data_IF_299419049117
#
_entry.id   IF_299419049117
#
_cell.length_a   1.000
_cell.length_b   1.000
_cell.length_c   1.000
_cell.angle_alpha   90.00
_cell.angle_beta   90.00
_cell.angle_gamma   90.00
#
_symmetry.space_group_name_H-M   'P 1'
#
loop_
_entity.id
_entity.type
_entity.pdbx_description
1 polymer ?
#
# COMPACT_ATOMS: atom_id res chain seq x y z
N UNK A 1 21.89 6.49 7.74
CA UNK A 1 22.29 7.92 7.84
C UNK A 1 21.29 8.76 7.24
N UNK A 2 20.99 9.62 7.61
CA UNK A 2 19.73 10.61 7.53
C UNK A 2 20.32 11.73 6.12
N UNK A 3 19.40 11.90 5.01
CA UNK A 3 19.96 12.67 4.20
C UNK A 3 19.12 13.72 3.29
N UNK A 4 19.05 14.55 3.80
CA UNK A 4 18.10 15.83 3.27
C UNK A 4 18.64 16.32 1.59
N UNK A 5 17.56 16.38 1.00
CA UNK A 5 17.40 16.37 -0.44
C UNK A 5 16.44 17.98 -0.80
N UNK A 6 16.21 18.62 -1.47
CA UNK A 6 15.87 19.87 -1.69
C UNK A 6 14.83 19.65 -3.08
N UNK A 7 14.94 18.39 -3.55
CA UNK A 7 13.85 17.89 -4.76
C UNK A 7 13.44 16.70 -4.46
N UNK A 8 12.26 16.17 -5.39
CA UNK A 8 11.99 14.58 -4.98
C UNK A 8 13.06 13.81 -5.24
N UNK A 9 12.97 12.63 -4.80
CA UNK A 9 13.93 11.49 -4.97
C UNK A 9 13.30 10.67 -6.12
N UNK A 10 14.11 11.12 -7.33
CA UNK A 10 13.95 9.78 -8.93
C UNK A 10 14.61 8.74 -8.87
N UNK A 11 15.13 8.28 -9.72
CA UNK A 11 15.92 6.91 -9.94
C UNK A 11 17.49 7.39 -9.04
N UNK A 12 17.79 9.01 -9.66
CA UNK A 12 18.88 9.09 -9.35
C UNK A 12 19.12 10.76 -8.26
N UNK A 13 19.93 10.67 -7.12
CA UNK A 13 19.93 11.50 -6.09
C UNK A 13 20.83 12.39 -6.37
N UNK A 14 21.08 13.23 -5.91
CA UNK A 14 22.49 14.55 -5.20
C UNK A 14 22.49 14.13 -4.16
N UNK A 15 23.54 14.30 -3.50
CA UNK A 15 24.00 14.26 -1.79
C UNK A 15 25.33 14.95 -1.82
N UNK A 16 25.38 16.39 -1.74
CA UNK A 16 26.64 17.13 -1.39
C UNK A 16 27.60 17.14 -2.36
N UNK A 17 26.61 17.37 -4.11
CA UNK A 17 27.11 17.20 -5.72
C UNK A 17 27.76 15.83 -5.77
N UNK A 18 27.69 14.94 -4.93
CA UNK A 18 27.89 13.18 -5.57
C UNK A 18 26.54 12.58 -5.89
N UNK A 19 26.66 12.35 -6.87
CA UNK A 19 25.17 11.23 -7.61
C UNK A 19 25.31 9.72 -7.38
N UNK A 20 23.83 9.46 -6.35
CA UNK A 20 24.07 8.17 -6.32
C UNK A 20 22.64 8.07 -6.98
N UNK A 21 22.25 6.34 -6.79
CA UNK A 21 21.51 5.62 -7.42
C UNK A 21 20.39 5.02 -6.49
N UNK A 22 19.27 5.51 -6.82
CA UNK A 22 17.80 5.40 -5.34
C UNK A 22 17.09 4.60 -5.84
N UNK A 23 17.17 2.82 -5.30
CA UNK A 23 16.66 1.73 -5.20
C UNK A 23 15.53 1.93 -3.63
N UNK A 24 15.22 2.92 -3.26
CA UNK A 24 14.05 2.87 -2.33
C UNK A 24 13.20 3.86 -3.02
N UNK A 25 12.20 3.72 -1.07
CA UNK A 25 10.93 4.46 -1.35
C UNK A 25 9.71 3.64 -1.64
N UNK A 26 9.01 4.15 -2.01
CA UNK A 26 7.31 3.66 -2.41
C UNK A 26 6.58 4.32 -3.87
N UNK A 27 7.81 4.75 -4.37
CA UNK A 27 7.33 5.34 -5.95
C UNK A 27 7.72 3.83 -6.77
N UNK A 28 7.05 3.39 -6.72
CA UNK A 28 6.76 1.96 -7.58
C UNK A 28 6.77 2.22 -9.23
N UNK A 29 5.97 3.27 -9.47
CA UNK A 29 6.05 3.88 -10.82
C UNK A 29 6.62 4.76 -11.51
N UNK A 30 6.73 5.42 -10.16
CA UNK A 30 7.75 6.76 -10.87
C UNK A 30 6.90 7.84 -11.21
N UNK A 31 5.76 7.83 -10.92
CA UNK A 31 4.84 8.97 -11.73
C UNK A 31 5.23 10.51 -11.18
N UNK A 32 5.29 10.42 -9.90
CA UNK A 32 5.82 11.68 -9.05
C UNK A 32 6.37 12.63 -9.77
N UNK A 33 7.59 11.88 -10.34
CA UNK A 33 8.69 12.89 -11.35
C UNK A 33 8.38 12.87 -12.87
N UNK A 34 7.60 11.71 -13.57
CA UNK A 34 6.62 11.58 -14.73
C UNK A 34 6.40 12.94 -15.26
N UNK A 35 6.67 13.51 -16.62
CA UNK A 35 6.63 14.66 -16.73
C UNK A 35 5.07 14.54 -17.66
N UNK A 36 4.18 13.75 -18.27
CA UNK A 36 2.99 13.47 -18.65
C UNK A 36 2.08 13.72 -17.73
N UNK A 37 2.48 12.77 -16.46
CA UNK A 37 1.54 12.42 -15.61
C UNK A 37 1.36 13.76 -14.96
N UNK A 38 2.57 14.60 -14.37
CA UNK A 38 3.08 15.98 -13.98
C UNK A 38 1.71 16.87 -14.62
N UNK A 39 1.91 17.12 -16.33
CA UNK A 39 1.24 17.66 -16.89
C UNK A 39 -0.47 17.59 -16.77
N UNK A 40 -1.00 16.18 -16.43
CA UNK A 40 -2.26 16.24 -16.23
C UNK A 40 -2.73 16.32 -15.18
N UNK A 41 -1.77 16.32 -13.69
CA UNK A 41 -2.17 16.76 -12.83
C UNK A 41 -2.74 18.31 -12.42
N UNK A 42 -1.24 19.15 -13.16
CA UNK A 42 -1.19 20.30 -13.67
C UNK A 42 -2.38 20.77 -14.01
N UNK A 43 -3.46 19.98 -15.03
CA UNK A 43 -4.52 20.50 -15.40
C UNK A 43 -5.54 20.34 -14.61
N UNK A 44 -5.38 19.27 -14.04
CA UNK A 44 -6.65 18.84 -12.86
C UNK A 44 -6.69 19.93 -12.01
N UNK A 45 -5.37 20.43 -11.38
CA UNK A 45 -5.07 21.47 -10.57
C UNK A 45 -5.99 22.97 -10.98
N UNK A 46 -5.79 23.40 -12.34
CA UNK A 46 -6.49 24.78 -12.73
C UNK A 46 -7.78 24.34 -12.86
N UNK A 47 -8.47 23.49 -13.44
CA UNK A 47 -9.83 22.81 -13.56
C UNK A 47 -10.74 22.30 -11.99
N UNK A 48 -10.30 21.81 -11.23
CA UNK A 48 -10.69 21.68 -10.10
C UNK A 48 -10.14 22.45 -8.28
N UNK A 49 -9.19 22.97 -8.40
CA UNK A 49 -8.14 23.75 -7.46
C UNK A 49 -7.06 22.82 -6.98
N UNK A 50 -6.92 23.06 -5.93
CA UNK A 50 -5.96 22.46 -4.70
C UNK A 50 -6.20 21.65 -3.75
N UNK A 51 -7.05 21.86 -3.45
CA UNK A 51 -8.45 21.37 -2.37
C UNK A 51 -9.95 21.70 -2.51
N UNK A 52 -10.77 20.87 -2.11
CA UNK A 52 -12.29 21.11 -2.13
C UNK A 52 -12.12 22.23 -1.15
N UNK A 53 -11.89 22.45 0.21
CA UNK A 53 -12.16 23.14 0.85
C UNK A 53 -13.24 23.30 2.02
N UNK A 54 -13.84 21.69 1.89
CA UNK A 54 -15.49 21.57 2.38
C UNK A 54 -15.56 20.24 2.50
N UNK A 55 -16.40 19.88 3.52
CA UNK A 55 -16.83 18.54 3.90
C UNK A 55 -17.21 17.76 3.05
N UNK A 56 -17.35 16.68 2.40
CA UNK A 56 -17.54 15.46 1.63
C UNK A 56 -19.19 15.18 1.82
N UNK A 57 -19.93 15.83 3.17
CA UNK A 57 -21.27 16.19 3.63
C UNK A 57 -21.94 17.49 3.26
N UNK A 58 -21.32 18.29 2.24
CA UNK A 58 -21.78 19.46 2.10
C UNK A 58 -22.70 19.69 1.11
N UNK A 59 -23.48 20.52 0.71
CA UNK A 59 -24.58 20.67 0.10
C UNK A 59 -24.34 20.99 -1.39
N UNK A 60 -22.68 21.03 -1.66
CA UNK A 60 -22.39 21.55 -2.52
C UNK A 60 -21.43 20.26 -3.08
N UNK A 61 -21.40 19.87 -4.09
CA UNK A 61 -20.39 18.55 -4.23
C UNK A 61 -19.67 18.49 -5.57
N UNK A 62 -18.74 18.15 -5.50
CA UNK A 62 -17.93 18.11 -6.86
C UNK A 62 -18.16 16.81 -7.79
N UNK A 63 -18.73 16.35 -8.52
CA UNK A 63 -18.91 15.06 -9.42
C UNK A 63 -17.76 14.20 -9.23
N UNK A 64 -16.90 14.70 -9.32
CA UNK A 64 -15.52 13.73 -9.49
C UNK A 64 -15.15 12.50 -8.03
N UNK A 65 -15.58 13.11 -6.90
CA UNK A 65 -15.47 12.02 -6.22
C UNK A 65 -16.34 11.10 -6.56
N UNK A 66 -17.79 10.75 -6.96
CA UNK A 66 -18.62 10.09 -7.55
C UNK A 66 -17.81 9.32 -8.57
N UNK A 67 -17.08 9.97 -9.80
CA UNK A 67 -16.86 9.34 -10.56
C UNK A 67 -15.72 8.30 -10.75
N UNK A 68 -14.69 8.92 -9.84
CA UNK A 68 -13.34 8.33 -9.40
C UNK A 68 -14.14 7.15 -8.69
N UNK A 69 -14.59 7.61 -7.87
CA UNK A 69 -15.42 6.28 -6.48
C UNK A 69 -15.93 5.00 -7.12
N UNK A 70 -16.69 5.57 -7.89
CA UNK A 70 -17.43 4.34 -9.22
C UNK A 70 -16.34 3.66 -9.88
N UNK A 71 -15.16 4.25 -10.59
CA UNK A 71 -14.17 3.92 -11.52
C UNK A 71 -13.06 2.82 -10.59
N UNK A 72 -13.01 3.54 -9.39
CA UNK A 72 -11.99 2.97 -8.72
C UNK A 72 -12.59 1.37 -8.43
N UNK A 73 -14.10 1.04 -7.53
CA UNK A 73 -14.34 -0.11 -7.61
C UNK A 73 -15.04 -1.00 -8.72
N UNK A 74 -15.25 -0.47 -9.97
CA UNK A 74 -14.90 -1.60 -11.00
C UNK A 74 -13.82 -1.71 -11.19
N UNK A 75 -12.60 -0.75 -11.39
CA UNK A 75 -11.56 -0.92 -11.50
C UNK A 75 -10.35 -2.73 -10.41
N UNK A 76 -11.01 -2.25 -9.13
CA UNK A 76 -10.71 -3.47 -8.45
C UNK A 76 -11.34 -4.85 -8.50
N UNK A 77 -12.82 -4.78 -9.32
CA UNK A 77 -13.92 -6.08 -9.09
C UNK A 77 -14.82 -6.06 -8.04
N UNK A 78 -14.74 -4.90 -7.27
CA UNK A 78 -15.33 -4.37 -5.83
C UNK A 78 -17.04 -3.73 -6.51
N UNK A 79 -17.36 -3.68 -5.05
CA UNK A 79 -18.85 -3.18 -5.20
C UNK A 79 -18.89 -1.73 -5.18
N UNK A 80 -18.05 -1.09 -4.00
CA UNK A 80 -18.59 0.50 -4.05
C UNK A 80 -17.29 0.90 -3.11
N UNK A 81 -16.78 2.06 -3.16
CA UNK A 81 -15.28 2.57 -3.18
C UNK A 81 -16.02 4.23 -2.23
N UNK A 82 -15.06 4.69 -1.10
CA UNK A 82 -15.24 6.07 -1.09
C UNK A 82 -13.98 6.30 -0.80
N UNK A 83 -13.53 8.03 -0.66
CA UNK A 83 -11.97 7.86 -0.75
C UNK A 83 -12.26 9.33 0.32
N UNK A 84 -10.28 9.59 1.01
CA UNK A 84 -10.08 10.04 1.96
C UNK A 84 -8.45 10.90 1.72
N UNK A 85 -8.56 11.51 2.63
CA UNK A 85 -7.11 12.25 2.19
C UNK A 85 -5.58 11.48 2.22
N UNK A 86 -5.77 10.40 2.85
CA UNK A 86 -4.70 9.61 2.58
C UNK A 86 -4.84 7.91 2.93
N UNK A 87 -3.99 6.76 2.81
CA UNK A 87 -4.52 5.64 3.29
C UNK A 87 -4.44 5.60 5.01
N UNK A 88 -3.56 6.33 5.13
CA UNK A 88 -3.72 6.30 7.20
C UNK A 88 -5.15 6.56 7.63
N UNK A 89 -6.06 7.52 7.27
CA UNK A 89 -7.02 7.91 7.19
C UNK A 89 -7.84 7.01 7.43
N UNK A 90 -7.97 6.45 5.97
CA UNK A 90 -8.75 5.71 5.60
C UNK A 90 -9.01 4.07 6.50
N UNK A 91 -7.57 3.32 6.91
CA UNK A 91 -7.25 2.74 7.61
C UNK A 91 -7.97 2.90 8.97
N UNK A 92 -7.76 3.95 9.39
CA UNK A 92 -8.60 4.88 11.03
C UNK A 92 -9.78 4.92 11.07
N UNK A 93 -10.86 5.44 9.78
CA UNK A 93 -11.91 5.18 10.10
C UNK A 93 -12.53 4.19 9.60
N UNK A 94 -11.95 2.92 9.15
CA UNK A 94 -12.46 1.32 9.23
C UNK A 94 -12.24 0.87 10.80
N UNK A 95 -10.98 1.17 11.23
CA UNK A 95 -10.78 0.48 12.99
C UNK A 95 -11.93 1.41 13.56
N UNK A 96 -11.91 3.04 13.71
CA UNK A 96 -13.00 2.96 14.39
C UNK A 96 -14.69 3.05 14.40
N UNK A 97 -15.02 3.02 13.44
CA UNK A 97 -15.95 2.66 12.97
C UNK A 97 -16.42 1.05 13.36
N UNK A 98 -15.73 0.54 12.94
CA UNK A 98 -15.68 -1.40 13.55
C UNK A 98 -15.86 -1.54 14.97
N UNK A 99 -15.05 -0.16 16.19
CA UNK A 99 -14.97 -0.51 17.28
C UNK A 99 -16.10 0.02 17.80
N UNK A 100 -17.09 -0.96 17.55
CA UNK A 100 -18.31 -1.22 18.70
C UNK A 100 -18.39 -2.39 19.48
N UNK A 101 -19.85 -2.91 20.65
CA UNK A 101 -19.27 -3.93 21.07
C UNK A 101 -20.13 -5.43 20.39
N UNK A 102 -20.40 -5.10 18.96
CA UNK A 102 -20.60 -6.13 17.83
C UNK A 102 -19.60 -6.96 17.56
N UNK A 103 -17.93 -6.37 17.58
CA UNK A 103 -16.89 -6.94 17.02
C UNK A 103 -15.70 -7.31 18.16
N UNK A 104 -15.05 -8.07 17.56
CA UNK A 104 -14.13 -8.38 18.01
C UNK A 104 -12.96 -8.52 17.31
N UNK A 105 -11.93 -7.77 17.61
CA UNK A 105 -10.57 -7.35 16.96
C UNK A 105 -9.21 -8.54 16.90
N UNK A 106 -9.22 -9.13 15.81
CA UNK A 106 -7.73 -9.65 15.57
C UNK A 106 -6.57 -9.04 14.76
N UNK A 107 -5.50 -9.16 14.98
CA UNK A 107 -4.37 -8.51 14.21
C UNK A 107 -3.52 -10.25 13.75
N UNK A 108 -3.46 -9.87 11.97
CA UNK A 108 -2.98 -11.04 11.65
C UNK A 108 -0.85 -10.43 11.78
N UNK A 109 0.47 -11.47 11.77
CA UNK A 109 1.66 -10.73 12.07
C UNK A 109 1.78 -9.85 10.99
N UNK A 110 2.83 -8.50 11.36
CA UNK A 110 3.26 -7.60 11.03
C UNK A 110 2.30 -6.99 10.16
N UNK A 111 0.68 -7.02 10.89
CA UNK A 111 -0.20 -5.66 10.92
C UNK A 111 -0.04 -4.13 11.35
N UNK A 112 0.16 -3.51 10.63
CA UNK A 112 0.29 -1.89 9.63
C UNK A 112 -0.38 -1.34 10.98
N UNK A 113 -0.18 -0.02 11.44
CA UNK A 113 -0.46 0.62 12.47
C UNK A 113 -1.36 1.22 12.09
N UNK A 114 -1.86 1.72 10.36
CA UNK A 114 -2.84 2.60 9.98
C UNK A 114 -4.37 1.37 10.63
N UNK A 115 -4.11 0.32 11.04
CA UNK A 115 -5.54 -0.50 10.80
C UNK A 115 -5.92 -0.31 12.54
N UNK A 116 -5.03 0.09 13.16
CA UNK A 116 -4.84 0.06 14.68
C UNK A 116 -5.71 1.26 15.48
N UNK A 117 -6.00 1.07 16.43
CA UNK A 117 -7.09 2.00 17.34
C UNK A 117 -6.09 2.84 17.92
N UNK A 118 -4.81 1.51 18.88
CA UNK A 118 -3.49 1.95 20.10
C UNK A 118 -2.70 0.99 19.65
N UNK A 119 -1.62 1.85 19.83
CA UNK A 119 0.19 0.78 19.41
C UNK A 119 -0.05 0.25 20.79
N UNK A 120 -0.55 -0.02 22.15
CA UNK A 120 0.06 -0.37 23.12
C UNK A 120 -1.31 -1.72 23.41
N UNK A 121 -2.47 -1.75 23.06
CA UNK A 121 -3.38 -2.59 23.57
C UNK A 121 -3.45 -3.87 22.51
N UNK A 122 -3.02 -3.84 20.95
CA UNK A 122 -3.08 -4.25 20.02
C UNK A 122 -1.84 -4.89 19.45
N UNK A 123 -1.92 -6.33 20.27
CA UNK A 123 -0.77 -7.29 19.88
C UNK A 123 -1.44 -8.28 18.51
N UNK A 124 -0.63 -7.66 17.30
CA UNK A 124 -0.52 -8.53 16.24
C UNK A 124 0.06 -10.31 16.87
N UNK A 125 -0.81 -11.35 16.51
CA UNK A 125 -0.49 -12.58 16.45
C UNK A 125 0.68 -12.34 15.81
N UNK A 126 1.67 -13.79 16.05
CA UNK A 126 3.20 -13.75 16.02
C UNK A 126 3.31 -14.84 14.91
N UNK A 127 1.83 -15.53 14.47
CA UNK A 127 2.05 -16.64 13.93
C UNK A 127 0.65 -16.84 13.21
N UNK A 128 -0.10 -17.12 11.96
CA UNK A 128 -1.31 -17.31 11.07
C UNK A 128 -1.74 -18.19 12.49
N UNK A 129 -0.77 -19.69 12.81
CA UNK A 129 -1.38 -20.62 13.98
C UNK A 129 -1.89 -20.08 14.96
N UNK A 130 -1.26 -18.79 15.45
CA UNK A 130 -1.65 -18.68 16.81
C UNK A 130 -3.24 -17.73 16.72
N UNK A 131 -3.10 -16.98 15.57
CA UNK A 131 -4.23 -16.32 15.34
C UNK A 131 -5.44 -17.11 14.50
N UNK A 132 -5.03 -18.39 14.06
CA UNK A 132 -5.99 -19.20 14.12
C UNK A 132 -6.78 -19.99 15.54
N UNK A 133 -5.85 -20.29 16.38
CA UNK A 133 -6.47 -20.98 17.66
C UNK A 133 -7.09 -19.55 18.03
N UNK A 134 -6.85 -18.66 18.42
CA UNK A 134 -7.18 -17.53 18.71
C UNK A 134 -8.85 -17.04 18.71
N UNK A 135 -9.24 -16.83 17.00
CA UNK A 135 -10.38 -17.36 16.29
C UNK A 135 -11.44 -18.17 16.62
N UNK A 136 -10.79 -19.67 16.68
CA UNK A 136 -11.08 -20.43 17.27
C UNK A 136 -11.73 -20.88 18.46
N UNK A 137 -11.12 -20.06 19.48
CA UNK A 137 -11.23 -20.07 21.04
C UNK A 137 -12.39 -18.96 21.00
N UNK A 138 -12.66 -18.02 20.48
CA UNK A 138 -14.01 -17.09 19.80
C UNK A 138 -14.67 -17.34 19.40
N UNK A 139 -14.88 -18.10 18.11
CA UNK A 139 -16.01 -18.90 17.83
C UNK A 139 -16.61 -19.78 18.47
N UNK A 140 -15.68 -20.64 19.14
CA UNK A 140 -16.68 -21.55 20.36
C UNK A 140 -17.17 -21.06 21.81
N UNK A 141 -16.50 -19.69 22.10
CA UNK A 141 -17.26 -18.99 23.01
C UNK A 141 -18.74 -18.44 22.38
N UNK A 142 -19.23 -18.44 23.87
CA UNK A 142 -21.18 -18.33 23.45
C UNK A 142 -21.21 -16.98 23.59
N UNK A 143 -20.03 -15.60 22.99
CA UNK A 143 -20.03 -14.65 22.46
C UNK A 143 -20.63 -14.26 21.23
N UNK A 144 -21.66 -12.90 21.20
CA UNK A 144 -22.19 -12.34 20.13
C UNK A 144 -21.40 -12.02 19.10
N UNK A 145 -20.14 -11.54 19.49
CA UNK A 145 -19.25 -10.49 18.77
C UNK A 145 -18.33 -11.29 17.47
N UNK A 146 -18.80 -10.64 16.35
CA UNK A 146 -18.11 -10.93 15.13
C UNK A 146 -16.72 -10.39 14.93
N UNK A 147 -15.89 -11.65 14.86
CA UNK A 147 -14.54 -11.41 14.66
C UNK A 147 -13.78 -10.78 13.87
N UNK A 148 -13.49 -9.69 13.61
CA UNK A 148 -12.92 -8.77 12.62
C UNK A 148 -10.72 -8.88 12.46
N UNK A 149 -10.55 -9.73 11.31
CA UNK A 149 -9.13 -10.11 11.06
C UNK A 149 -8.74 -9.12 10.35
N UNK A 150 -7.95 -8.26 10.98
CA UNK A 150 -7.19 -6.91 10.23
C UNK A 150 -5.56 -7.78 10.16
N UNK A 151 -5.09 -7.18 8.19
CA UNK A 151 -4.06 -7.60 8.03
C UNK A 151 -3.43 -6.92 6.94
N UNK A 152 -1.88 -6.69 6.54
CA UNK A 152 -2.01 -5.98 5.43
C UNK A 152 -1.37 -7.08 4.24
N UNK A 153 -1.49 -6.73 2.88
CA UNK A 153 -1.92 -7.17 2.03
C UNK A 153 -0.39 -7.52 1.51
N UNK A 154 0.48 -6.84 1.84
CA UNK A 154 2.03 -7.07 1.45
C UNK A 154 2.72 -6.74 2.95
N UNK A 155 3.23 -7.81 3.24
CA UNK A 155 3.80 -7.47 4.82
C UNK A 155 4.93 -7.46 4.57
N UNK A 156 5.79 -7.50 3.66
CA UNK A 156 7.24 -7.59 3.24
C UNK A 156 7.68 -8.51 3.66
N UNK A 157 7.34 -9.52 4.55
CA UNK A 157 7.87 -10.76 5.09
C UNK A 157 7.51 -12.20 4.19
N UNK A 158 6.31 -11.88 3.72
CA UNK A 158 5.96 -12.83 2.39
C UNK A 158 4.97 -13.81 3.07
N UNK A 159 4.68 -13.56 3.91
CA UNK A 159 3.56 -14.42 4.93
C UNK A 159 2.30 -14.33 4.06
N UNK A 160 1.99 -13.14 3.45
CA UNK A 160 0.54 -12.95 2.76
C UNK A 160 0.50 -13.11 1.42
N UNK A 161 0.86 -12.02 0.95
CA UNK A 161 1.19 -12.02 -0.76
C UNK A 161 2.31 -12.73 -1.08
N UNK A 162 2.24 -13.61 -2.58
CA UNK A 162 1.11 -13.39 -3.21
C UNK A 162 -0.07 -14.78 -3.05
N UNK A 163 0.37 -15.99 -2.15
CA UNK A 163 -0.78 -17.07 -2.52
C UNK A 163 -1.90 -17.15 -1.31
N UNK A 164 -1.08 -16.11 0.12
CA UNK A 164 -2.13 -15.94 1.17
C UNK A 164 -2.38 -17.50 1.75
N UNK A 165 -1.59 -17.85 1.66
CA UNK A 165 -1.54 -19.59 2.72
C UNK A 165 -2.09 -19.65 4.02
N UNK A 166 -1.46 -18.37 4.81
CA UNK A 166 -2.10 -18.53 6.54
C UNK A 166 -3.11 -18.04 6.27
N UNK A 167 -3.47 -17.20 5.37
CA UNK A 167 -4.82 -16.75 5.56
C UNK A 167 -5.92 -17.73 5.47
N UNK A 168 -5.54 -18.49 4.16
CA UNK A 168 -6.08 -19.65 3.71
C UNK A 168 -6.73 -20.58 4.91
N UNK A 169 -5.96 -20.91 5.80
CA UNK A 169 -6.48 -21.76 6.97
C UNK A 169 -7.14 -20.86 7.81
N UNK A 170 -7.36 -20.15 7.70
CA UNK A 170 -8.65 -18.75 9.54
C UNK A 170 -10.43 -19.64 8.41
N UNK A 171 -10.80 -19.20 9.60
CA UNK A 171 -12.43 -19.66 9.06
C UNK A 171 -13.17 -18.43 8.45
N UNK A 172 -12.43 -18.14 7.13
CA UNK A 172 -12.88 -17.04 6.32
C UNK A 172 -14.27 -17.15 6.53
N UNK A 173 -15.47 -17.55 6.44
CA UNK A 173 -17.00 -17.61 5.69
C UNK A 173 -17.33 -17.17 7.54
N UNK A 174 -16.85 -17.02 8.74
CA UNK A 174 -17.24 -16.31 10.23
C UNK A 174 -16.19 -15.22 10.54
N UNK A 175 -15.39 -15.05 9.62
CA UNK A 175 -14.88 -13.63 9.93
C UNK A 175 -15.34 -12.47 8.84
N UNK A 176 -15.42 -11.33 9.82
CA UNK A 176 -14.95 -10.11 8.77
C UNK A 176 -13.75 -9.71 8.31
N UNK A 177 -12.81 -9.49 7.17
CA UNK A 177 -11.32 -8.89 6.70
C UNK A 177 -11.31 -7.84 6.67
N UNK A 178 -10.58 -7.00 7.33
CA UNK A 178 -10.10 -5.52 6.90
C UNK A 178 -8.42 -6.06 6.31
N UNK A 179 -8.14 -5.33 5.02
CA UNK A 179 -6.94 -5.65 4.48
C UNK A 179 -6.69 -4.23 3.83
N UNK A 180 -5.22 -3.74 4.30
CA UNK A 180 -4.61 -3.02 3.96
C UNK A 180 -3.49 -3.40 2.29
N UNK A 181 -3.95 -2.62 1.69
CA UNK A 181 -3.42 -2.93 0.39
C UNK A 181 -2.56 -1.51 -0.08
N UNK A 182 -2.24 -1.16 0.38
CA UNK A 182 -1.51 0.36 0.09
C UNK A 182 0.10 -0.29 -0.75
N UNK A 183 0.16 -0.89 -0.36
CA UNK A 183 1.57 -1.55 -1.29
C UNK A 183 0.92 -2.04 -2.65
N UNK A 184 0.05 -2.91 -2.69
CA UNK A 184 -0.34 -3.74 -3.48
C UNK A 184 -1.46 -3.49 -4.78
N UNK A 185 -2.03 -2.21 -4.63
CA UNK A 185 -3.05 -1.47 -5.59
C UNK A 185 -2.22 -0.80 -6.53
N UNK A 186 -2.36 -0.79 -8.02
CA UNK A 186 -1.52 -0.23 -8.62
C UNK A 186 -0.47 -0.94 -9.46
N UNK A 187 -0.15 -1.63 -8.85
CA UNK A 187 1.10 -2.87 -8.70
C UNK A 187 0.87 -3.72 -9.07
N UNK A 188 0.25 -4.52 -8.07
CA UNK A 188 -0.03 -6.40 -8.39
C UNK A 188 -1.40 -6.48 -9.00
N UNK A 189 -2.10 -7.82 -8.95
CA UNK A 189 -3.23 -7.99 -9.60
C UNK A 189 -3.39 -8.33 -11.25
N UNK A 190 -4.51 -8.50 -11.26
CA UNK A 190 -5.34 -8.40 -13.00
C UNK A 190 -4.63 -6.42 -13.39
N UNK A 191 -4.10 -5.92 -13.90
CA UNK A 191 -4.22 -4.81 -14.28
C UNK A 191 -3.83 -3.62 -13.50
N UNK A 192 -3.24 -4.26 -12.37
CA UNK A 192 -2.56 -3.11 -11.06
C UNK A 192 -3.75 -3.17 -10.18
N UNK A 193 -4.49 -4.03 -10.22
CA UNK A 193 -6.43 -4.28 -9.32
C UNK A 193 -5.86 -4.52 -7.95
N UNK A 194 -4.91 -4.47 -7.60
CA UNK A 194 -4.26 -4.94 -6.20
C UNK A 194 -5.14 -6.45 -5.80
N UNK A 195 -5.04 -6.84 -4.23
CA UNK A 195 -5.31 -8.22 -4.07
C UNK A 195 -7.12 -8.27 -4.29
N UNK A 196 -8.03 -7.59 -4.07
CA UNK A 196 -9.33 -7.31 -3.74
C UNK A 196 -10.22 -8.79 -4.47
N UNK A 197 -10.05 -8.50 -5.53
CA UNK A 197 -10.45 -9.87 -6.37
C UNK A 197 -9.88 -11.22 -5.49
N UNK A 198 -8.87 -11.48 -5.70
CA UNK A 198 -7.87 -12.44 -4.93
C UNK A 198 -8.43 -13.15 -3.65
N UNK A 199 -8.86 -12.02 -2.79
CA UNK A 199 -9.21 -12.40 -1.34
C UNK A 199 -10.70 -12.32 -1.55
N UNK A 200 -11.53 -11.95 -2.64
CA UNK A 200 -12.73 -12.03 -2.65
C UNK A 200 -13.32 -13.34 -3.05
N UNK A 201 -12.40 -13.94 -3.87
CA UNK A 201 -12.91 -15.34 -4.24
C UNK A 201 -12.59 -16.38 -3.07
N UNK A 202 -11.95 -16.01 -2.16
CA UNK A 202 -11.80 -17.02 -0.69
C UNK A 202 -13.00 -16.82 -0.10
N UNK A 203 -13.53 -16.52 -0.22
CA UNK A 203 -15.26 -16.07 0.24
C UNK A 203 -15.09 -15.48 1.52
N UNK A 204 -14.43 -14.82 2.14
CA UNK A 204 -15.12 -14.51 3.69
C UNK A 204 -16.32 -13.60 3.88
N UNK A 205 -16.50 -14.04 4.97
CA UNK A 205 -17.97 -13.21 5.44
C UNK A 205 -18.28 -11.99 4.76
N UNK A 206 -17.22 -11.22 5.07
CA UNK A 206 -17.09 -9.87 4.63
C UNK A 206 -15.85 -9.30 4.57
N UNK A 207 -15.60 -8.52 3.11
CA UNK A 207 -14.17 -7.85 2.70
C UNK A 207 -14.58 -6.85 2.83
N UNK A 208 -13.00 -5.62 3.56
CA UNK A 208 -13.09 -4.14 3.24
C UNK A 208 -11.31 -4.52 3.05
N UNK A 209 -11.15 -3.70 2.08
CA UNK A 209 -10.24 -2.93 1.63
C UNK A 209 -9.84 -1.54 1.67
N UNK A 210 -8.85 -1.14 2.56
CA UNK A 210 -8.30 0.26 2.60
C UNK A 210 -6.77 0.32 1.91
N UNK A 211 -6.71 1.81 0.82
CA UNK A 211 -5.25 1.49 0.63
C UNK A 211 -5.06 3.17 0.41
N UNK A 212 -3.60 2.89 0.21
CA UNK A 212 -2.93 4.76 -0.12
C UNK A 212 -2.56 4.23 -1.64
N UNK A 213 -3.96 5.47 -2.15
CA UNK A 213 -3.05 6.03 -3.70
C UNK A 213 -1.64 6.71 -3.78
N UNK A 214 -1.17 6.93 -3.21
CA UNK A 214 0.23 7.60 -2.56
C UNK A 214 1.64 7.08 -2.53
N UNK A 215 1.36 5.28 -3.29
CA UNK A 215 2.23 4.60 -4.16
C UNK A 215 2.13 4.02 -5.51
N UNK A 216 1.04 3.29 -5.74
CA UNK A 216 0.95 2.67 -6.83
C UNK A 216 -0.14 3.47 -7.83
N UNK A 217 -0.43 4.66 -7.45
CA UNK A 217 -1.48 5.69 -8.26
C UNK A 217 -0.48 7.29 -8.17
N UNK A 218 0.68 7.14 -7.33
CA UNK A 218 1.55 8.68 -7.04
C UNK A 218 0.23 9.53 -6.77
N UNK A 219 -0.96 9.46 -6.32
CA UNK A 219 -1.79 10.91 -5.46
C UNK A 219 -2.19 10.62 -4.07
N UNK A 220 -1.98 11.71 -3.40
CA UNK A 220 -2.24 12.13 -2.33
C UNK A 220 -3.73 11.64 -2.25
N UNK A 221 -4.10 10.17 -2.23
CA UNK A 221 -5.46 9.71 -1.16
C UNK A 221 -5.06 8.49 -0.87
N UNK A 222 -6.50 8.51 0.06
CA UNK A 222 -6.93 7.19 0.65
C UNK A 222 -8.54 6.14 0.11
N UNK A 223 -8.24 5.10 0.11
CA UNK A 223 -9.40 4.47 -0.38
C UNK A 223 -10.45 3.30 0.59
N UNK A 224 -11.16 3.36 0.23
CA UNK A 224 -11.94 1.85 0.88
C UNK A 224 -12.62 1.50 0.21
N UNK A 225 -12.54 0.47 -0.10
CA UNK A 225 -13.68 -0.29 -0.67
C UNK A 225 -14.30 -1.45 -0.03
N UNK A 226 -15.85 -1.85 -0.26
CA UNK A 226 -16.57 -2.78 0.38
C UNK A 226 -17.29 -3.47 -0.28
N UNK A 227 -18.70 -3.96 0.60
CA UNK A 227 -20.16 -3.47 -0.04
C UNK A 227 -20.99 -2.42 -0.10
N UNK A 228 -21.72 -1.81 -0.71
CA UNK A 228 -22.54 -0.78 -0.76
C UNK A 228 -23.08 -0.18 0.30
N UNK A 229 -23.70 -1.20 1.15
CA UNK A 229 -24.19 -1.34 2.40
C UNK A 229 -22.92 -0.84 3.35
N UNK A 230 -21.88 -1.68 3.23
CA UNK A 230 -20.57 -1.29 4.23
C UNK A 230 -20.55 0.21 4.13
N UNK A 231 -19.82 0.68 3.02
CA UNK A 231 -19.29 1.89 2.54
C UNK A 231 -20.34 3.56 2.99
N UNK A 232 -21.55 3.04 2.96
CA UNK A 232 -22.66 3.28 3.16
C UNK A 232 -22.51 3.51 5.15
N UNK A 233 -22.70 3.02 5.57
CA UNK A 233 -22.60 2.73 6.86
C UNK A 233 -21.00 4.02 7.27
N UNK A 234 -19.60 3.49 6.54
CA UNK A 234 -18.85 4.39 7.04
C UNK A 234 -18.91 5.85 6.35
N UNK A 235 -20.39 6.34 5.14
CA UNK A 235 -20.08 7.61 5.05
C UNK A 235 -20.87 8.24 5.83
N UNK A 236 -21.95 7.45 6.07
CA UNK A 236 -22.81 8.04 7.59
C UNK A 236 -21.96 8.55 8.76
N UNK A 237 -20.55 8.16 9.24
CA UNK A 237 -20.25 8.30 10.47
C UNK A 237 -19.83 9.94 10.47
N UNK A 238 -19.68 10.65 11.53
CA UNK A 238 -19.17 11.99 12.08
C UNK A 238 -17.50 12.18 11.55
N UNK A 239 -16.61 10.89 11.97
CA UNK A 239 -15.62 10.79 11.21
C UNK A 239 -15.83 10.83 9.39
N UNK A 240 -16.44 10.84 8.62
CA UNK A 240 -16.25 10.76 7.65
C UNK A 240 -16.78 12.13 7.07
N UNK A 241 -17.38 12.42 8.15
CA UNK A 241 -18.03 13.95 7.78
C UNK A 241 -17.18 15.10 8.24
N UNK A 242 -16.05 15.07 9.11
CA UNK A 242 -15.46 15.84 9.73
C UNK A 242 -13.89 15.48 8.89
N UNK A 243 -13.49 14.64 8.23
CA UNK A 243 -12.22 14.06 7.60
C UNK A 243 -11.84 14.97 6.49
N UNK A 244 -10.52 15.17 6.31
CA UNK A 244 -10.08 15.86 5.03
C UNK A 244 -10.23 15.52 4.17
N UNK A 245 -11.42 15.28 2.57
CA UNK A 245 -11.53 14.97 1.56
C UNK A 245 -9.68 14.73 0.77
N UNK A 246 -9.35 13.87 -0.08
CA UNK A 246 -8.94 13.97 -0.74
C UNK A 246 -9.06 15.48 -2.19
N UNK A 247 -7.98 15.41 -2.73
CA UNK A 247 -7.92 16.70 -3.08
C UNK A 247 -8.94 16.50 -4.97
N UNK A 248 -9.70 17.19 -5.20
CA UNK A 248 -10.27 16.50 -6.56
C UNK A 248 -9.55 16.47 -7.65
N UNK A 249 -8.24 17.57 -7.78
CA UNK A 249 -7.14 17.69 -8.66
C UNK A 249 -6.59 15.99 -8.54
N UNK A 250 -6.35 15.15 -7.33
CA UNK A 250 -5.47 14.37 -7.30
C UNK A 250 -6.58 12.98 -7.69
N UNK A 251 -7.65 12.84 -7.49
CA UNK A 251 -8.83 12.13 -7.74
C UNK A 251 -8.71 12.12 -9.24
N UNK A 252 -8.78 13.30 -9.82
CA UNK A 252 -9.14 13.42 -11.56
C UNK A 252 -7.94 12.80 -11.97
N UNK A 253 -6.60 13.04 -11.60
CA UNK A 253 -5.63 12.28 -11.90
C UNK A 253 -5.48 10.98 -12.73
N UNK A 254 -6.27 10.23 -11.15
CA UNK A 254 -6.11 8.31 -11.25
C UNK A 254 -7.30 8.36 -12.62
N UNK A 255 -8.33 8.78 -13.06
CA UNK A 255 -8.72 9.13 -14.07
C UNK A 255 -8.52 9.20 -15.43
N UNK A 256 -7.91 9.89 -15.90
CA UNK A 256 -6.94 10.93 -16.86
C UNK A 256 -5.62 9.98 -16.69
N UNK A 257 -4.90 9.76 -16.20
CA UNK A 257 -3.24 8.97 -16.59
C UNK A 257 -3.76 7.76 -16.61
N UNK A 258 -5.12 6.60 -16.85
CA UNK A 258 -4.79 5.52 -17.45
C UNK A 258 -3.69 5.07 -18.23
N UNK A 259 -3.22 5.50 -19.60
CA UNK A 259 -2.68 4.88 -20.06
C UNK A 259 -1.15 5.02 -19.77
N UNK A 260 -0.75 5.58 -18.81
CA UNK A 260 0.57 6.34 -18.24
C UNK A 260 0.56 4.96 -17.29
N UNK A 261 -0.60 5.03 -16.03
CA UNK A 261 0.09 3.67 -15.19
C UNK A 261 0.06 2.33 -16.05
N UNK A 262 -1.03 1.99 -17.34
CA UNK A 262 -0.31 0.63 -18.26
C UNK A 262 0.80 0.25 -18.56
N UNK A 263 1.61 1.56 -18.67
CA UNK A 263 3.02 1.47 -19.65
C UNK A 263 3.85 1.38 -18.54
N UNK A 264 3.70 2.30 -17.84
CA UNK A 264 4.76 2.23 -15.98
C UNK A 264 4.55 0.94 -15.62
N UNK A 265 3.60 -0.08 -15.14
CA UNK A 265 3.50 -1.15 -14.80
C UNK A 265 4.01 -1.84 -15.92
N UNK A 266 4.45 -2.01 -17.07
CA UNK A 266 4.71 -2.96 -18.16
C UNK A 266 6.39 -2.60 -17.81
N UNK A 267 6.94 -1.47 -17.73
CA UNK A 267 8.07 -0.67 -17.34
C UNK A 267 8.62 -1.69 -16.15
N UNK A 268 7.86 -1.48 -15.16
CA UNK A 268 8.55 -1.79 -13.60
C UNK A 268 8.25 -3.55 -13.64
N UNK A 269 7.25 -4.11 -14.41
CA UNK A 269 7.40 -5.78 -14.46
C UNK A 269 8.93 -5.94 -15.22
N UNK A 270 8.99 -5.44 -16.22
CA UNK A 270 10.12 -5.44 -17.28
C UNK A 270 11.56 -5.15 -16.39
N UNK A 271 11.54 -4.13 -15.61
CA UNK A 271 12.81 -3.83 -15.00
C UNK A 271 12.87 -4.85 -13.45
N UNK A 272 11.84 -5.14 -12.99
CA UNK A 272 11.96 -5.91 -12.17
C UNK A 272 12.19 -7.97 -12.56
N UNK A 273 12.11 -8.01 -13.47
CA UNK A 273 12.65 -9.69 -14.26
C UNK A 273 13.71 -9.26 -14.30
N UNK A 274 14.07 -7.70 -15.17
CA UNK A 274 15.75 -8.07 -15.20
C UNK A 274 16.52 -8.28 -14.29
N UNK A 275 15.84 -7.48 -12.90
CA UNK A 275 16.69 -8.32 -11.81
C UNK A 275 16.58 -9.31 -11.44
N UNK A 276 15.87 -10.10 -11.32
CA UNK A 276 15.57 -11.39 -10.96
C UNK A 276 16.33 -12.39 -11.99
N UNK A 277 16.77 -11.94 -13.23
CA UNK A 277 17.36 -12.74 -14.23
C UNK A 277 19.41 -12.24 -13.98
N UNK A 278 19.52 -11.00 -13.39
CA UNK A 278 20.70 -10.63 -13.46
C UNK A 278 21.34 -10.47 -12.13
N UNK A 279 20.40 -10.96 -11.11
CA UNK A 279 20.96 -11.16 -9.69
C UNK A 279 21.30 -12.55 -9.56
N UNK A 280 22.31 -12.88 -8.94
CA UNK A 280 22.95 -14.26 -8.91
C UNK A 280 22.35 -15.33 -7.56
N UNK A 281 22.60 -13.88 -6.60
CA UNK A 281 22.32 -14.47 -4.90
C UNK A 281 21.01 -13.76 -4.57
N UNK A 282 19.94 -14.44 -4.01
CA UNK A 282 19.20 -13.69 -3.33
C UNK A 282 18.97 -14.54 -1.73
N UNK A 283 20.20 -15.48 -1.70
CA UNK A 283 19.73 -15.95 -0.18
C UNK A 283 19.79 -14.00 0.75
N UNK A 284 18.87 -14.25 1.80
CA UNK A 284 19.32 -12.94 2.71
C UNK A 284 18.15 -12.19 2.60
N UNK A 285 17.32 -12.31 1.23
CA UNK A 285 16.23 -11.39 0.73
C UNK A 285 15.18 -12.22 0.90
N UNK A 286 14.00 -11.43 1.77
CA UNK A 286 12.79 -11.87 1.47
C UNK A 286 11.78 -11.10 0.46
N UNK A 287 11.53 -11.92 -0.69
CA UNK A 287 10.99 -11.09 -1.43
C UNK A 287 9.76 -11.73 -2.36
N UNK A 288 8.52 -11.09 -2.48
CA UNK A 288 7.16 -11.28 -2.97
C UNK A 288 7.00 -11.97 -4.65
N UNK A 289 7.06 -13.14 -5.07
CA UNK A 289 7.02 -12.88 -6.76
C UNK A 289 5.97 -11.61 -7.09
N UNK A 290 6.28 -11.17 -8.04
CA UNK A 290 5.43 -10.10 -8.29
C UNK A 290 5.14 -8.81 -7.92
N UNK A 291 5.90 -8.85 -6.91
CA UNK A 291 5.83 -7.70 -6.30
C UNK A 291 7.45 -6.79 -6.24
N UNK A 292 7.62 -5.96 -6.55
CA UNK A 292 8.95 -4.81 -6.88
C UNK A 292 10.10 -4.51 -5.81
N UNK A 293 9.42 -5.06 -4.49
CA UNK A 293 10.69 -5.09 -3.44
C UNK A 293 11.05 -6.08 -2.64
N UNK A 294 12.56 -5.93 -2.35
CA UNK A 294 13.32 -7.00 -1.67
C UNK A 294 14.10 -6.53 0.25
N UNK A 295 13.57 -7.42 0.80
CA UNK A 295 14.04 -6.68 1.72
C UNK A 295 15.28 -7.67 2.71
N UNK A 296 15.91 -7.26 3.15
CA UNK A 296 17.28 -7.70 3.61
C UNK A 296 17.52 -7.15 5.45
N UNK A 297 17.94 -7.93 5.52
CA UNK A 297 18.55 -7.78 7.47
C UNK A 297 20.17 -7.62 7.39
N UNK A 298 20.86 -7.46 6.73
CA UNK A 298 22.24 -7.57 6.72
C UNK A 298 22.98 -6.48 6.53
N UNK A 299 23.26 -5.57 7.78
CA UNK A 299 23.57 -4.10 8.02
C UNK A 299 24.87 -3.44 6.85
N UNK A 300 25.62 -4.65 6.63
CA UNK A 300 26.69 -4.59 6.22
C UNK A 300 26.72 -4.32 4.54
N UNK A 301 25.71 -4.96 4.10
CA UNK A 301 25.41 -4.84 2.70
C UNK A 301 25.17 -3.22 2.61
N UNK A 302 24.24 -2.74 3.30
CA UNK A 302 23.86 -1.21 3.28
C UNK A 302 25.16 -0.15 2.95
N UNK A 303 25.99 -0.78 4.04
CA UNK A 303 27.14 0.02 3.65
C UNK A 303 28.24 0.23 2.17
N UNK A 304 28.02 -1.61 1.71
CA UNK A 304 28.60 -1.50 0.64
C UNK A 304 28.03 -1.16 -0.57
N UNK A 305 26.57 -0.99 -0.59
CA UNK A 305 25.67 -0.63 -1.75
C UNK A 305 26.24 1.04 -1.33
N UNK A 306 26.28 1.87 -0.77
CA UNK A 306 26.11 3.16 -0.25
C UNK A 306 28.00 3.19 -0.93
N UNK A 307 28.73 2.63 -0.54
CA UNK A 307 30.34 2.93 -0.82
C UNK A 307 30.31 3.11 -2.68
N UNK A 308 29.26 2.00 -3.13
CA UNK A 308 29.17 1.81 -4.61
C UNK A 308 28.35 2.68 -5.26
N UNK A 309 27.77 4.04 -4.31
CA UNK A 309 26.55 5.11 -4.58
C UNK A 309 25.50 4.55 -5.21
N UNK A 310 24.69 3.56 -4.25
CA UNK A 310 23.80 3.34 -4.61
C UNK A 310 23.70 3.23 -2.88
N UNK A 311 22.01 3.87 -2.80
CA UNK A 311 21.27 4.15 -1.68
C UNK A 311 19.60 3.76 -1.66
N UNK A 312 19.57 2.96 -0.55
CA UNK A 312 18.09 1.98 -0.34
C UNK A 312 17.15 2.73 0.55
N UNK A 313 16.25 1.98 0.72
CA UNK A 313 15.41 2.54 1.64
C UNK A 313 16.20 1.89 3.64
N UNK A 314 16.43 2.51 3.87
CA UNK A 314 17.34 1.72 5.33
C UNK A 314 17.09 2.45 6.67
N UNK A 315 15.97 2.64 7.55
CA UNK A 315 15.46 3.42 8.38
C UNK A 315 14.89 2.31 9.78
N UNK A 316 14.86 2.89 11.04
CA UNK A 316 14.02 2.60 11.61
C UNK A 316 12.56 2.93 11.58
N UNK A 317 11.68 1.75 11.45
CA UNK A 317 10.39 1.84 11.90
C UNK A 317 9.18 0.51 12.28
N UNK A 318 8.17 1.46 13.08
CA UNK A 318 8.06 2.55 12.91
C UNK A 318 8.08 3.28 13.81
N UNK A 319 9.24 3.12 14.95
CA UNK A 319 9.31 4.23 15.92
C UNK A 319 10.95 4.02 15.68
N UNK A 320 11.88 4.93 16.08
CA UNK A 320 13.10 4.65 17.07
C UNK A 320 13.99 3.79 17.08
N UNK A 321 12.96 3.05 18.21
CA UNK A 321 13.13 1.79 18.83
C UNK A 321 13.34 -0.05 18.08
N UNK A 322 12.62 0.63 16.86
CA UNK A 322 12.40 -1.09 16.17
C UNK A 322 13.51 -1.40 15.49
N UNK A 323 14.02 -2.61 15.20
CA UNK A 323 14.87 -3.13 14.24
C UNK A 323 14.95 -2.14 13.11
N UNK A 324 16.57 -1.22 12.42
CA UNK A 324 16.62 -1.06 10.93
C UNK A 324 15.93 -2.06 9.82
N UNK A 325 15.09 -1.25 9.05
CA UNK A 325 14.37 -2.06 7.54
C UNK A 325 15.15 -1.87 6.63
N UNK A 326 15.89 -2.83 5.67
CA UNK A 326 16.20 -2.47 4.71
C UNK A 326 15.71 -3.39 3.77
N UNK A 327 15.74 -2.26 2.56
CA UNK A 327 14.57 -2.76 1.36
C UNK A 327 15.39 -2.14 -0.20
N UNK A 328 15.62 -2.61 -1.16
CA UNK A 328 15.50 -2.56 -2.24
C UNK A 328 14.26 -2.45 -2.89
N UNK A 329 14.09 -1.55 -3.86
CA UNK A 329 12.83 -1.13 -4.51
C UNK A 329 13.39 -1.03 -6.14
N UNK A 330 12.53 -1.94 -6.83
CA UNK A 330 13.07 -1.72 -8.11
C UNK A 330 11.20 -0.99 -8.80
N UNK A 331 11.94 0.20 -9.95
CA UNK A 331 11.05 1.08 -9.52
C UNK A 331 10.89 1.05 -11.33
N UNK A 332 9.72 1.71 -11.88
CA UNK A 332 9.50 1.69 -13.31
C UNK A 332 10.28 3.09 -13.94
N UNK A 333 11.14 3.58 -13.29
CA UNK A 333 11.80 4.63 -13.70
C UNK A 333 13.60 4.33 -13.36
N UNK A 334 13.68 3.02 -13.04
CA UNK A 334 15.28 2.97 -13.46
C UNK A 334 15.35 2.22 -15.20
N UNK A 335 16.29 2.72 -15.13
CA UNK A 335 17.19 2.25 -16.90
C UNK A 335 17.54 0.62 -16.43
N UNK A 336 18.00 0.08 -17.63
CA UNK A 336 18.28 -1.01 -17.93
C UNK A 336 19.99 -1.17 -17.39
N UNK A 337 20.53 0.18 -17.27
CA UNK A 337 22.32 0.52 -17.09
C UNK A 337 22.12 0.32 -15.12
N UNK A 338 20.70 1.46 -14.95
CA UNK A 338 20.91 1.07 -13.21
C UNK A 338 20.87 -0.22 -12.61
N UNK A 339 19.42 -0.98 -13.17
CA UNK A 339 19.67 -2.66 -12.84
C UNK A 339 20.89 -3.27 -13.29
N UNK A 340 21.67 -3.33 -14.11
CA UNK A 340 22.64 -3.62 -14.51
C UNK A 340 23.62 -3.45 -13.03
N UNK A 341 23.78 -2.04 -12.85
CA UNK A 341 25.13 -1.92 -12.15
C UNK A 341 24.40 -2.44 -10.47
N UNK A 342 23.06 -2.10 -9.83
CA UNK A 342 22.43 -2.98 -9.09
C UNK A 342 22.97 -4.20 -8.68
N UNK A 343 22.42 -4.93 -10.00
CA UNK A 343 23.38 -5.72 -9.83
C UNK A 343 24.35 -6.51 -10.02
N UNK A 344 25.57 -5.93 -10.72
CA UNK A 344 26.69 -5.99 -10.61
C UNK A 344 27.28 -6.02 -9.03
N UNK A 345 26.86 -4.69 -8.23
CA UNK A 345 27.12 -4.15 -7.06
C UNK A 345 27.06 -5.46 -5.90
N UNK A 346 25.54 -6.15 -6.66
CA UNK A 346 24.71 -6.99 -5.61
C UNK A 346 26.03 -8.46 -5.49
N UNK A 347 26.18 -8.55 -6.88
CA UNK A 347 27.11 -9.95 -7.40
C UNK A 347 28.59 -10.12 -6.70
N UNK A 348 28.88 -8.83 -6.47
CA UNK A 348 30.41 -8.53 -5.75
C UNK A 348 30.40 -8.80 -4.27
N UNK A 349 29.41 -8.44 -3.60
CA UNK A 349 29.32 -8.90 -1.91
C UNK A 349 29.19 -10.01 -1.58
#
# INVERSE_FOLDING_TARGET
MIFNLNSFPSSHISIEGKTYLYFGGTSYLGLQFDTEFQNIFIENIRKYGTNYGASRKSNIRISIYDEVETYLAKYIGGESCISLSSGYLAGQLVAQALNTEDYTFFYAPNTHSALSLSITENKSASSYQELKIALNLHLKSNKKQTPVVFLDAIDFQGNNFPDFEGLKTLPLSKILLVIDDSHGIGIVGANGGGIYKTIKNLNPMELIVCSSLGKGFGVQAGVIFGSKKRITSFENTSFFGGASPASPANLATVINAKSIYESKRNDLERNTQLFLKHVKNLEGFNYMKGHPAFTFSEENLNKHLENNNIIVTSFRYPDETSPIMSRIVISAAHTEDDITTLCEVLNEY
#
